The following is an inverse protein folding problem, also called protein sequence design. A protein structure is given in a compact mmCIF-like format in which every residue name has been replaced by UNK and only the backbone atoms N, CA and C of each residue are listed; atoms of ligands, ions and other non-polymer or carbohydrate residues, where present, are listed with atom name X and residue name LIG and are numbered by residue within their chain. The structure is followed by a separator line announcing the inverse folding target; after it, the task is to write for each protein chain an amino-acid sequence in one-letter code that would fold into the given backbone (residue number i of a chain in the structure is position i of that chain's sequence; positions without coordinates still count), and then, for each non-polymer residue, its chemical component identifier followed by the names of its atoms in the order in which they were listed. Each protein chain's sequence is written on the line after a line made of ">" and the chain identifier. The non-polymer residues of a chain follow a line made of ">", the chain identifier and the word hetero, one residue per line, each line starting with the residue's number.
data_IF_241523123660
#
_entry.id   IF_241523123660
#
_cell.length_a   1.000
_cell.length_b   1.000
_cell.length_c   1.000
_cell.angle_alpha   90.00
_cell.angle_beta   90.00
_cell.angle_gamma   90.00
#
_symmetry.space_group_name_H-M   'P 1'
#
loop_
_entity.id
_entity.type
_entity.pdbx_description
1 polymer ?
#
# COMPACT_ATOMS: atom_id res chain seq x y z
N UNK A 1 5.84 -11.86 -16.23
CA UNK A 1 5.49 -11.45 -14.79
C UNK A 1 5.36 -10.11 -13.97
N UNK A 2 4.98 -9.34 -13.46
CA UNK A 2 5.38 -8.23 -12.88
C UNK A 2 5.43 -8.34 -11.34
N UNK A 3 6.66 -7.40 -10.90
CA UNK A 3 6.85 -7.40 -9.81
C UNK A 3 7.30 -5.98 -9.35
N UNK A 4 6.50 -5.83 -8.08
CA UNK A 4 6.27 -4.27 -7.39
C UNK A 4 7.13 -4.66 -6.37
N UNK A 5 8.20 -3.21 -6.09
CA UNK A 5 8.75 -3.39 -4.62
C UNK A 5 7.64 -1.60 -4.18
N UNK A 6 6.89 -2.20 -3.03
CA UNK A 6 6.38 -0.90 -2.69
C UNK A 6 7.30 -0.20 -1.24
N UNK A 7 7.59 1.32 -0.42
CA UNK A 7 8.57 1.33 0.07
C UNK A 7 7.48 1.65 1.69
N UNK A 8 6.06 1.25 1.29
CA UNK A 8 5.33 1.04 2.70
C UNK A 8 4.47 -0.09 2.62
N UNK A 9 3.44 -1.12 3.89
CA UNK A 9 2.93 -2.16 4.03
C UNK A 9 1.50 -1.64 3.19
N UNK A 10 1.08 -0.44 3.39
CA UNK A 10 -0.24 -0.09 3.12
C UNK A 10 -0.24 0.34 1.35
N UNK A 11 1.00 0.87 1.24
CA UNK A 11 0.95 0.93 -0.90
C UNK A 11 1.08 -0.20 -1.32
N UNK A 12 2.19 -1.13 -0.59
CA UNK A 12 1.73 -2.60 -0.98
C UNK A 12 0.95 -3.37 -1.17
N UNK A 13 -0.44 -3.16 -0.51
CA UNK A 13 -1.40 -3.88 -0.17
C UNK A 13 -1.98 -3.05 -1.50
N UNK A 14 -2.42 -1.75 -1.70
CA UNK A 14 -3.14 -1.15 -2.30
C UNK A 14 -2.35 -1.53 -3.86
N UNK A 15 -1.34 -1.76 -4.19
CA UNK A 15 -1.12 -1.98 -5.61
C UNK A 15 -1.56 -3.77 -5.70
N UNK A 16 -0.92 -4.59 -4.84
CA UNK A 16 -1.48 -5.72 -4.63
C UNK A 16 -3.47 -6.15 -5.40
N UNK A 17 -3.82 -4.81 -4.25
CA UNK A 17 -5.09 -4.93 -4.95
C UNK A 17 -5.60 -4.36 -6.10
N UNK A 18 -4.96 -3.43 -6.59
CA UNK A 18 -4.49 -3.11 -7.87
C UNK A 18 -4.24 -4.35 -8.96
N UNK A 19 -3.68 -4.96 -8.93
CA UNK A 19 -3.36 -5.73 -9.60
C UNK A 19 -4.46 -7.57 -9.70
N UNK A 20 -4.79 -7.21 -8.60
CA UNK A 20 -5.65 -8.35 -8.27
C UNK A 20 -6.96 -7.70 -8.79
N UNK A 21 -7.30 -6.74 -9.06
CA UNK A 21 -8.62 -6.01 -9.79
C UNK A 21 -8.37 -6.42 -10.99
N UNK A 22 -7.48 -6.48 -11.61
CA UNK A 22 -7.25 -6.81 -12.88
C UNK A 22 -7.09 -7.75 -13.41
N UNK A 23 -7.28 -8.64 -12.78
CA UNK A 23 -7.27 -10.84 -12.96
C UNK A 23 -5.71 -11.11 -12.58
N UNK A 24 -5.14 -10.14 -12.18
CA UNK A 24 -3.25 -11.12 -12.01
C UNK A 24 -4.07 -11.68 -10.65
N UNK A 25 -3.09 -13.00 -10.52
CA UNK A 25 -2.79 -13.50 -9.08
C UNK A 25 -1.89 -12.98 -8.57
N UNK A 26 -2.03 -12.59 -7.61
CA UNK A 26 -1.25 -11.20 -6.54
C UNK A 26 -0.34 -12.36 -5.31
N UNK A 27 0.55 -12.33 -4.81
CA UNK A 27 0.99 -12.72 -3.64
C UNK A 27 1.74 -11.06 -3.24
N UNK A 28 2.16 -11.34 -2.35
CA UNK A 28 2.22 -10.14 -1.06
C UNK A 28 3.02 -10.75 -0.04
N UNK A 29 4.61 -10.48 -0.04
CA UNK A 29 5.39 -10.85 0.63
C UNK A 29 5.69 -9.19 1.73
N UNK A 30 5.89 -9.40 2.76
CA UNK A 30 6.32 -7.98 3.83
C UNK A 30 7.27 -8.16 4.29
N UNK A 31 7.95 -7.17 4.37
CA UNK A 31 9.70 -7.56 4.48
C UNK A 31 10.55 -7.57 3.36
N UNK A 32 11.42 -8.05 3.52
CA UNK A 32 12.51 -8.81 2.63
C UNK A 32 12.26 -9.95 2.47
N UNK A 33 12.36 -10.88 0.93
CA UNK A 33 12.19 -11.94 0.31
C UNK A 33 13.21 -13.11 1.51
N UNK A 34 12.60 -13.44 2.42
CA UNK A 34 13.47 -14.25 3.58
C UNK A 34 13.57 -15.95 2.80
N UNK A 35 14.18 -16.30 1.86
CA UNK A 35 13.85 -17.56 1.69
C UNK A 35 13.49 -17.65 0.18
N UNK A 36 12.90 -18.50 -0.37
CA UNK A 36 12.63 -19.09 -1.81
C UNK A 36 10.97 -19.54 -1.97
N UNK A 37 10.17 -18.48 -1.46
CA UNK A 37 8.67 -19.53 -1.69
C UNK A 37 8.45 -19.60 -2.57
N UNK A 38 7.93 -20.72 -2.95
CA UNK A 38 7.41 -21.07 -4.59
C UNK A 38 5.83 -19.93 -4.94
N UNK A 39 6.75 -19.08 -6.31
CA UNK A 39 6.05 -18.56 -6.48
C UNK A 39 5.19 -18.84 -8.08
N UNK A 40 5.04 -20.31 -8.45
CA UNK A 40 4.37 -20.76 -9.50
C UNK A 40 2.89 -20.49 -9.27
N UNK A 41 2.30 -19.95 -10.43
CA UNK A 41 0.86 -19.78 -10.65
C UNK A 41 0.90 -18.47 -10.17
N UNK A 42 1.65 -17.57 -10.08
CA UNK A 42 1.18 -15.76 -9.68
C UNK A 42 1.59 -14.86 -11.00
N UNK A 43 0.98 -13.87 -11.43
CA UNK A 43 0.90 -13.02 -12.47
C UNK A 43 2.10 -11.76 -12.05
N UNK A 44 1.59 -11.49 -10.28
CA UNK A 44 2.30 -10.16 -9.81
C UNK A 44 2.65 -10.92 -8.57
N UNK A 45 3.87 -10.09 -8.12
CA UNK A 45 4.57 -10.80 -6.64
C UNK A 45 4.91 -9.00 -6.41
N UNK A 46 4.20 -8.84 -5.32
CA UNK A 46 4.28 -7.62 -4.43
C UNK A 46 5.45 -7.60 -3.34
N UNK A 47 6.63 -7.00 -2.72
CA UNK A 47 7.23 -6.68 -1.90
C UNK A 47 7.40 -5.82 -1.47
N UNK A 48 6.27 -5.61 0.31
CA UNK A 48 6.37 -4.45 0.61
C UNK A 48 7.40 -4.41 2.03
N UNK A 49 8.04 -3.02 1.83
CA UNK A 49 9.38 -2.97 2.60
C UNK A 49 7.97 -1.66 3.43
N UNK A 50 9.61 -1.39 4.64
CA UNK A 50 8.90 -0.25 5.70
C UNK A 50 10.49 0.51 5.40
N UNK A 51 10.89 1.81 3.80
CA UNK A 51 11.96 1.60 3.48
C UNK A 51 11.74 3.84 3.48
N UNK A 52 10.30 4.34 3.16
CA UNK A 52 10.20 5.20 3.00
C UNK A 52 11.00 6.79 3.77
N UNK A 53 11.38 6.22 4.98
CA UNK A 53 11.52 6.95 6.19
C UNK A 53 13.17 6.98 6.71
N UNK A 54 13.73 5.59 5.66
CA UNK A 54 15.01 5.71 6.32
C UNK A 54 15.76 6.21 5.64
N UNK A 55 17.13 6.30 5.97
CA UNK A 55 18.10 6.59 5.15
C UNK A 55 18.00 5.91 4.06
N UNK A 56 18.74 7.10 2.71
CA UNK A 56 18.79 6.10 1.27
C UNK A 56 19.35 5.26 1.21
N UNK A 57 20.72 4.79 2.12
CA UNK A 57 21.68 4.04 1.76
C UNK A 57 20.74 2.63 2.12
N UNK A 58 19.78 2.55 3.32
CA UNK A 58 19.43 1.38 3.66
C UNK A 58 18.23 0.95 2.82
N UNK A 59 17.47 2.45 2.43
CA UNK A 59 16.42 1.83 1.46
C UNK A 59 16.52 1.24 -0.26
N UNK A 60 17.92 2.05 -0.37
CA UNK A 60 18.64 1.54 -1.90
C UNK A 60 18.78 -0.03 -1.91
N UNK A 61 19.29 -0.15 -0.69
CA UNK A 61 20.32 -1.69 -0.50
C UNK A 61 18.91 -2.33 -0.23
N UNK A 62 17.89 -2.47 0.15
CA UNK A 62 16.59 -3.13 0.44
C UNK A 62 15.74 -3.34 -0.60
N UNK A 63 15.67 -2.08 -1.59
CA UNK A 63 15.16 -2.24 -2.48
C UNK A 63 15.89 -3.15 -3.70
N UNK A 64 17.16 -3.13 -3.97
CA UNK A 64 18.27 -4.27 -4.74
C UNK A 64 17.69 -5.57 -4.13
N UNK A 65 17.72 -5.48 -2.91
CA UNK A 65 17.96 -7.42 -2.71
C UNK A 65 16.78 -7.76 -2.87
N UNK A 66 15.77 -6.59 -2.89
CA UNK A 66 13.82 -7.19 -3.62
C UNK A 66 13.80 -7.33 -5.03
N UNK A 67 14.66 -6.63 -5.56
CA UNK A 67 14.61 -6.33 -7.20
C UNK A 67 15.16 -7.57 -7.93
N UNK A 68 16.08 -8.11 -7.02
CA UNK A 68 17.62 -9.36 -7.09
C UNK A 68 16.83 -10.61 -7.09
N UNK A 69 15.77 -11.02 -5.91
CA UNK A 69 15.04 -11.52 -5.75
C UNK A 69 13.58 -12.04 -6.59
N UNK A 70 13.21 -10.44 -7.09
CA UNK A 70 11.97 -10.71 -8.25
C UNK A 70 12.34 -11.19 -9.69
N UNK A 71 13.73 -10.34 -9.80
CA UNK A 71 14.46 -10.54 -11.20
C UNK A 71 14.78 -12.16 -11.45
N UNK A 72 15.65 -12.47 -10.51
CA UNK A 72 16.45 -13.26 -10.44
C UNK A 72 16.02 -15.04 -9.74
N UNK A 73 15.07 -15.11 -9.18
CA UNK A 73 14.23 -15.95 -8.71
C UNK A 73 12.57 -16.48 -9.17
N UNK A 74 12.03 -15.17 -9.53
CA UNK A 74 10.75 -15.04 -10.51
C UNK A 74 10.78 -14.81 -11.45
N UNK A 75 11.56 -14.78 -11.89
CA UNK A 75 11.93 -14.63 -13.69
C UNK A 75 11.30 -13.50 -13.91
N UNK A 76 10.79 -11.94 -13.28
CA UNK A 76 10.04 -11.02 -13.40
C UNK A 76 10.87 -10.27 -14.35
N UNK A 77 9.56 -9.89 -15.79
CA UNK A 77 10.42 -9.11 -16.49
C UNK A 77 10.14 -6.98 -16.29
N UNK A 78 9.15 -6.95 -15.49
CA UNK A 78 9.04 -5.54 -15.18
C UNK A 78 9.14 -5.48 -13.39
N UNK A 79 9.86 -4.69 -13.46
CA UNK A 79 10.20 -4.18 -12.08
C UNK A 79 9.56 -2.68 -11.44
N UNK A 80 8.34 -2.53 -10.99
CA UNK A 80 7.25 -1.71 -10.52
C UNK A 80 7.99 -0.82 -9.11
N UNK A 81 8.34 -0.14 -9.13
CA UNK A 81 8.64 0.74 -7.79
C UNK A 81 7.35 1.71 -7.19
N UNK A 82 6.90 1.24 -6.41
CA UNK A 82 5.86 1.93 -5.87
C UNK A 82 6.01 2.76 -4.35
N UNK A 83 5.53 4.03 -4.63
CA UNK A 83 5.64 5.14 -3.55
C UNK A 83 4.52 5.78 -3.16
N UNK A 84 4.16 6.43 -2.54
CA UNK A 84 3.00 7.15 -2.23
C UNK A 84 2.57 7.99 -3.20
N UNK A 85 1.45 8.07 -3.14
CA UNK A 85 0.83 9.16 -4.72
C UNK A 85 0.48 10.59 -4.16
N UNK A 86 1.27 11.17 -2.85
CA UNK A 86 1.41 12.36 -2.47
C UNK A 86 2.37 12.09 -2.59
N UNK A 87 3.59 11.49 -3.41
CA UNK A 87 5.09 11.89 -3.97
C UNK A 87 5.73 12.28 -2.05
N UNK A 88 5.39 11.47 -1.52
CA UNK A 88 6.37 11.38 0.16
C UNK A 88 7.43 11.68 0.44
N UNK A 89 8.30 12.67 0.22
CA UNK A 89 9.92 12.45 0.76
C UNK A 89 10.78 13.53 0.97
N UNK A 90 11.90 13.67 0.83
CA UNK A 90 12.30 14.89 1.30
C UNK A 90 13.52 15.57 0.37
N UNK A 91 14.42 15.89 0.24
CA UNK A 91 15.11 16.17 -0.72
C UNK A 91 16.76 15.10 0.03
N UNK A 92 16.73 14.75 0.85
CA UNK A 92 17.22 13.64 1.01
C UNK A 92 17.04 12.20 0.64
N UNK A 93 15.35 11.87 0.11
CA UNK A 93 15.01 10.87 -0.55
C UNK A 93 13.96 10.58 0.40
N UNK A 94 13.09 9.01 -0.17
CA UNK A 94 13.79 8.03 -1.28
C UNK A 94 13.11 7.52 -1.97
N UNK A 95 12.74 8.38 -2.80
CA UNK A 95 11.91 8.14 -4.09
C UNK A 95 13.30 7.97 -5.19
N UNK A 96 14.09 8.99 -5.21
CA UNK A 96 15.25 9.46 -6.27
C UNK A 96 16.18 8.35 -6.21
N UNK A 97 17.08 8.16 -5.11
CA UNK A 97 17.93 7.61 -4.88
C UNK A 97 17.75 6.03 -5.36
N UNK A 98 16.16 5.15 -4.65
CA UNK A 98 15.61 4.23 -5.42
C UNK A 98 15.79 3.97 -6.32
N UNK A 99 15.21 5.16 -6.76
CA UNK A 99 14.58 5.02 -8.58
C UNK A 99 16.27 4.60 -9.29
N UNK A 100 17.30 5.46 -8.87
CA UNK A 100 18.65 5.77 -9.89
C UNK A 100 18.97 4.18 -9.77
N UNK A 101 19.22 3.84 -8.09
CA UNK A 101 20.28 2.75 -8.61
C UNK A 101 18.71 1.18 -9.04
N UNK A 102 17.71 1.02 -9.08
CA UNK A 102 16.88 0.38 -9.91
C UNK A 102 17.17 0.27 -11.06
N UNK A 103 17.20 1.36 -11.75
CA UNK A 103 17.48 1.57 -13.15
C UNK A 103 18.82 1.33 -13.44
N UNK A 104 20.59 1.50 -13.12
CA UNK A 104 21.66 1.35 -12.67
C UNK A 104 21.37 -0.27 -12.74
N UNK A 105 21.21 -1.26 -12.06
CA UNK A 105 20.31 -2.56 -11.75
C UNK A 105 19.91 -3.49 -12.67
N UNK A 106 19.25 -2.65 -13.30
CA UNK A 106 18.51 -2.76 -14.76
C UNK A 106 19.15 -2.62 -16.03
N UNK A 107 20.31 -1.46 -16.20
CA UNK A 107 20.81 -1.01 -17.46
C UNK A 107 19.95 -0.37 -17.67
N UNK A 108 18.81 0.24 -17.06
CA UNK A 108 17.78 1.18 -18.21
C UNK A 108 18.36 2.80 -18.63
N UNK A 109 18.22 3.64 -19.45
CA UNK A 109 18.75 4.99 -19.40
C UNK A 109 17.59 6.02 -18.64
N UNK A 110 16.39 5.25 -18.56
CA UNK A 110 15.41 6.46 -18.03
C UNK A 110 14.05 5.45 -17.63
N UNK A 111 13.11 5.96 -16.55
CA UNK A 111 11.74 5.41 -16.25
C UNK A 111 10.91 6.92 -16.25
N UNK A 112 10.20 6.41 -15.75
CA UNK A 112 8.50 7.10 -15.89
C UNK A 112 8.38 7.77 -14.05
N UNK A 113 8.09 8.88 -13.84
CA UNK A 113 7.27 9.06 -12.60
C UNK A 113 5.86 9.61 -12.86
N UNK A 114 4.84 8.43 -12.15
CA UNK A 114 3.73 8.54 -12.10
C UNK A 114 2.68 8.41 -10.91
N UNK A 115 2.72 9.66 -9.90
CA UNK A 115 2.43 9.18 -8.78
C UNK A 115 0.68 9.57 -8.70
N UNK A 116 -0.11 9.85 -9.82
CA UNK A 116 -1.31 9.77 -9.88
C UNK A 116 -2.39 8.60 -9.91
N UNK A 117 -3.39 8.93 -8.76
CA UNK A 117 -4.39 8.06 -8.78
C UNK A 117 -5.40 9.00 -8.61
N UNK A 118 -6.48 8.81 -9.68
CA UNK A 118 -7.60 10.14 -10.21
C UNK A 118 -8.43 9.30 -9.26
N UNK A 119 -9.10 8.23 -9.19
CA UNK A 119 -9.94 7.72 -7.90
C UNK A 119 -9.91 7.93 -6.49
N UNK A 120 -8.82 8.51 -6.39
CA UNK A 120 -8.38 9.40 -5.32
C UNK A 120 -8.08 10.50 -4.79
N UNK A 121 -8.50 11.34 -5.88
CA UNK A 121 -7.98 12.41 -6.18
C UNK A 121 -6.73 12.66 -6.02
N UNK A 122 -6.00 12.37 -6.96
CA UNK A 122 -4.68 12.39 -7.35
C UNK A 122 -4.21 12.21 -8.79
N UNK A 123 -4.25 14.00 -9.19
CA UNK A 123 -4.04 14.06 -10.60
C UNK A 123 -2.75 15.13 -10.74
N UNK A 124 -2.00 15.03 -11.82
CA UNK A 124 -1.08 15.25 -12.34
C UNK A 124 -1.01 16.24 -13.69
N UNK A 125 -1.18 17.35 -13.50
CA UNK A 125 -1.72 18.37 -14.57
C UNK A 125 -0.22 19.69 -14.85
N UNK A 126 0.30 19.77 -15.68
CA UNK A 126 1.56 20.59 -16.14
C UNK A 126 2.92 20.13 -15.10
N UNK A 127 3.07 18.92 -14.84
CA UNK A 127 4.00 17.92 -13.71
C UNK A 127 3.53 18.96 -12.31
N UNK A 128 2.21 19.38 -11.71
CA UNK A 128 2.16 19.96 -10.87
C UNK A 128 0.78 18.58 -10.18
N UNK A 129 1.26 18.46 -8.75
CA UNK A 129 0.71 17.34 -8.76
C UNK A 129 -0.37 17.94 -7.46
N UNK A 130 -1.77 17.27 -7.27
CA UNK A 130 -2.94 17.75 -7.14
C UNK A 130 -3.20 16.96 -5.99
N UNK A 131 -3.68 17.41 -5.19
CA UNK A 131 -4.76 16.31 -3.94
C UNK A 131 -6.22 17.07 -4.10
N UNK A 132 -7.12 16.33 -4.67
CA UNK A 132 -8.28 16.86 -4.87
C UNK A 132 -8.44 17.74 -5.52
N UNK A 133 -9.22 19.64 -5.14
CA UNK A 133 -8.56 20.41 -5.81
C UNK A 133 -7.76 21.26 -5.65
N UNK A 134 -7.07 20.54 -5.09
CA UNK A 134 -5.65 21.72 -3.81
C UNK A 134 -4.41 21.16 -4.77
N UNK A 135 -3.43 22.17 -5.45
CA UNK A 135 -2.24 21.71 -5.02
C UNK A 135 -1.33 20.90 -3.74
N UNK A 136 -0.58 20.21 -3.98
CA UNK A 136 0.28 19.29 -3.13
C UNK A 136 0.35 20.09 -1.91
N UNK A 137 1.31 21.00 -2.51
CA UNK A 137 1.83 21.98 -0.98
C UNK A 137 0.90 22.83 -0.35
N UNK A 138 -0.39 23.01 -1.01
CA UNK A 138 -1.71 23.76 -0.15
C UNK A 138 -2.93 22.82 0.60
N UNK A 139 -2.52 21.38 0.21
CA UNK A 139 -3.29 19.98 1.38
C UNK A 139 -2.46 19.67 2.28
N UNK A 140 -3.16 19.50 3.36
CA UNK A 140 -2.58 18.62 4.72
C UNK A 140 -1.24 18.18 4.50
N UNK A 141 -0.90 17.61 3.34
CA UNK A 141 0.63 16.94 3.10
C UNK A 141 1.88 18.23 3.89
N UNK A 142 1.20 19.47 3.26
CA UNK A 142 2.35 20.66 3.78
C UNK A 142 2.98 20.72 4.81
N UNK A 143 2.09 19.99 6.38
CA UNK A 143 2.08 20.10 7.48
C UNK A 143 2.05 18.08 7.68
N UNK A 144 2.61 17.84 7.07
CA UNK A 144 2.95 16.01 6.73
C UNK A 144 4.28 15.72 8.45
N UNK A 145 3.76 15.31 9.16
CA UNK A 145 5.09 14.88 10.41
C UNK A 145 6.12 15.12 10.17
N UNK A 146 6.78 13.83 9.16
CA UNK A 146 7.74 13.33 8.15
C UNK A 146 8.41 13.83 7.28
N UNK A 147 7.41 14.35 6.28
CA UNK A 147 7.37 14.22 4.89
C UNK A 147 6.63 15.55 4.08
N UNK A 148 6.77 17.12 5.12
CA UNK A 148 6.12 18.08 4.82
C UNK A 148 6.20 18.30 3.15
N UNK A 149 5.15 18.21 2.19
CA UNK A 149 5.36 18.51 1.19
C UNK A 149 5.05 20.07 0.59
N UNK A 150 6.00 21.04 0.12
CA UNK A 150 5.91 22.32 0.10
C UNK A 150 5.59 22.67 -0.55
N UNK A 151 6.19 22.02 -2.39
CA UNK A 151 6.12 22.51 -3.52
C UNK A 151 5.40 21.29 -4.19
N UNK A 152 4.44 21.66 -5.03
CA UNK A 152 3.96 20.55 -5.98
C UNK A 152 4.38 20.40 -7.11
N UNK A 153 5.18 20.95 -7.88
CA UNK A 153 6.24 20.65 -8.78
C UNK A 153 6.98 19.20 -9.09
N UNK A 154 6.86 18.41 -9.31
CA UNK A 154 6.97 16.90 -9.53
C UNK A 154 8.25 17.03 -10.08
N UNK A 155 8.78 17.61 -11.02
CA UNK A 155 10.04 17.51 -11.75
C UNK A 155 10.83 18.39 -10.92
N UNK A 156 11.05 19.44 -9.54
CA UNK A 156 11.94 19.75 -8.34
C UNK A 156 11.47 18.93 -7.35
N UNK A 157 10.55 18.53 -6.92
CA UNK A 157 10.76 17.57 -6.15
C UNK A 157 12.04 16.56 -6.02
N UNK A 158 11.62 15.35 -7.85
CA UNK A 158 12.44 14.74 -8.01
C UNK A 158 13.99 15.00 -8.27
N UNK A 159 14.12 16.09 -8.89
CA UNK A 159 15.74 16.95 -9.12
C UNK A 159 16.11 16.87 -7.71
N UNK A 160 15.61 17.32 -7.00
CA UNK A 160 15.78 17.10 -5.19
C UNK A 160 16.51 16.35 -4.69
N UNK A 161 16.55 15.10 -4.97
CA UNK A 161 16.41 13.71 -4.60
C UNK A 161 17.38 13.05 -5.64
N UNK A 162 18.17 13.36 -6.62
CA UNK A 162 18.76 12.52 -8.07
C UNK A 162 19.82 13.89 -8.34
N UNK A 163 20.48 13.14 -8.67
CA UNK A 163 22.17 14.32 -9.49
C UNK A 163 21.07 14.56 -11.25
N UNK A 164 20.29 13.51 -11.39
CA UNK A 164 20.48 12.93 -13.13
C UNK A 164 19.06 14.50 -13.19
N UNK A 165 18.97 14.32 -14.31
CA UNK A 165 18.14 15.24 -15.22
C UNK A 165 16.63 14.57 -14.97
N UNK A 166 15.64 15.52 -15.30
CA UNK A 166 14.06 15.57 -15.02
C UNK A 166 13.49 16.04 -15.67
N UNK A 167 12.90 15.46 -16.93
CA UNK A 167 11.47 16.04 -17.94
C UNK A 167 10.37 15.99 -17.31
N UNK A 168 9.41 16.21 -18.28
CA UNK A 168 7.71 16.13 -18.36
C UNK A 168 7.21 15.43 -19.63
N UNK A 169 6.38 14.49 -19.59
CA UNK A 169 5.55 15.00 -20.58
C UNK A 169 4.26 15.50 -20.03
N UNK A 170 3.74 16.65 -20.77
CA UNK A 170 2.20 17.25 -20.47
C UNK A 170 0.75 16.65 -20.51
N UNK A 171 -0.18 16.77 -20.20
CA UNK A 171 -1.28 16.09 -20.84
C UNK A 171 -1.61 16.29 -21.95
N UNK A 172 -1.16 17.66 -22.74
CA UNK A 172 -1.89 17.36 -24.03
C UNK A 172 -0.91 16.83 -24.94
N UNK A 173 0.36 15.53 -24.37
CA UNK A 173 1.11 14.98 -25.16
C UNK A 173 0.49 13.52 -24.28
N UNK A 174 0.46 13.17 -23.47
CA UNK A 174 -0.51 11.86 -22.52
C UNK A 174 -2.03 11.67 -23.72
N UNK A 175 -2.51 12.97 -24.17
CA UNK A 175 -3.91 12.70 -24.18
C UNK A 175 -3.67 12.31 -25.45
N UNK A 176 -2.91 12.74 -26.61
CA UNK A 176 -2.53 12.04 -28.23
C UNK A 176 -2.01 10.72 -27.86
N UNK A 177 -2.11 10.39 -26.97
CA UNK A 177 -2.08 8.69 -26.65
C UNK A 177 -0.48 7.94 -26.61
N UNK A 178 -0.69 6.37 -26.66
CA UNK A 178 0.48 5.80 -25.78
C UNK A 178 1.71 6.44 -27.28
N UNK A 179 1.56 5.99 -28.22
CA UNK A 179 2.42 6.32 -29.77
C UNK A 179 3.20 8.04 -29.11
N UNK A 180 2.48 8.86 -28.72
CA UNK A 180 2.84 10.09 -28.71
C UNK A 180 3.88 10.10 -27.37
N UNK A 181 3.57 9.68 -26.23
CA UNK A 181 4.04 9.43 -24.61
C UNK A 181 5.89 8.69 -25.35
N UNK A 182 5.47 7.52 -26.28
CA UNK A 182 6.69 6.68 -26.52
C UNK A 182 7.64 7.93 -27.22
N UNK A 183 7.42 8.73 -28.59
CA UNK A 183 8.08 9.93 -28.79
C UNK A 183 8.63 10.70 -27.89
N UNK A 184 7.74 11.39 -26.90
CA UNK A 184 8.79 11.95 -25.92
C UNK A 184 9.59 11.50 -24.88
N UNK A 185 9.48 9.81 -24.46
CA UNK A 185 10.09 9.39 -24.09
C UNK A 185 11.79 8.88 -25.02
N UNK A 186 11.67 8.72 -26.22
CA UNK A 186 12.80 8.61 -27.00
C UNK A 186 13.45 9.84 -27.09
N UNK A 187 12.49 11.31 -27.13
CA UNK A 187 13.38 12.42 -27.33
C UNK A 187 13.95 12.59 -25.84
N UNK A 188 13.54 12.84 -24.92
CA UNK A 188 13.82 12.77 -23.47
C UNK A 188 15.05 11.71 -23.07
N UNK A 189 14.93 10.57 -23.69
CA UNK A 189 16.15 9.63 -23.56
C UNK A 189 17.53 10.13 -24.71
N UNK A 190 17.30 10.72 -25.79
CA UNK A 190 18.39 11.72 -26.20
C UNK A 190 18.81 12.82 -25.96
N UNK A 191 18.51 13.15 -24.99
CA UNK A 191 18.34 14.47 -24.13
C UNK A 191 18.90 14.21 -23.08
N UNK A 192 19.22 12.54 -22.86
CA UNK A 192 19.94 12.32 -21.26
C UNK A 192 18.99 12.35 -19.52
N UNK A 193 18.01 12.63 -20.13
CA UNK A 193 16.62 12.81 -18.98
C UNK A 193 16.39 11.71 -17.97
N UNK A 194 16.74 11.09 -17.19
CA UNK A 194 16.76 9.84 -16.58
C UNK A 194 15.47 9.78 -16.08
N UNK A 195 14.48 10.62 -15.87
CA UNK A 195 13.27 10.95 -15.06
C UNK A 195 12.78 11.27 -15.54
N UNK A 196 11.01 10.80 -15.95
CA UNK A 196 9.77 11.40 -16.80
C UNK A 196 8.67 11.52 -16.79
N UNK A 197 8.82 12.85 -15.56
CA UNK A 197 7.08 13.15 -14.99
C UNK A 197 5.60 12.65 -16.08
N UNK A 198 4.68 12.16 -15.70
CA UNK A 198 4.04 11.55 -15.95
C UNK A 198 2.49 12.41 -16.38
N UNK A 199 1.99 13.19 -17.00
CA UNK A 199 1.06 14.19 -16.52
C UNK A 199 -0.48 12.92 -17.06
N UNK A 200 -1.20 12.85 -15.42
CA UNK A 200 -2.71 12.14 -15.33
C UNK A 200 -3.34 12.55 -15.00
N UNK A 201 -4.88 12.90 -15.82
CA UNK A 201 -6.11 13.30 -14.99
C UNK A 201 -7.04 12.37 -14.26
N UNK A 202 -7.30 11.37 -15.69
CA UNK A 202 -8.24 10.28 -15.58
C UNK A 202 -7.15 8.84 -15.66
N UNK A 203 -8.34 7.41 -15.33
CA UNK A 203 -8.38 6.54 -15.74
C UNK A 203 -7.78 6.17 -17.56
N UNK A 204 -8.01 6.93 -18.67
CA UNK A 204 -7.70 6.91 -20.09
C UNK A 204 -6.65 7.62 -19.98
N UNK A 205 -5.97 8.65 -19.44
CA UNK A 205 -4.88 9.11 -19.33
C UNK A 205 -3.68 7.70 -18.48
N UNK A 206 -4.02 7.23 -17.68
CA UNK A 206 -2.96 6.30 -17.02
C UNK A 206 -2.96 5.18 -18.14
N UNK A 207 -3.89 4.62 -18.30
CA UNK A 207 -4.25 3.49 -19.77
C UNK A 207 -3.35 4.20 -20.89
N UNK A 208 -3.20 5.02 -20.87
CA UNK A 208 -2.20 5.64 -22.43
C UNK A 208 -0.42 5.25 -21.78
N UNK A 209 -0.77 6.08 -20.42
CA UNK A 209 0.88 5.71 -19.63
C UNK A 209 0.91 4.79 -19.75
N UNK A 210 0.01 3.76 -19.31
CA UNK A 210 0.61 2.16 -19.40
C UNK A 210 1.07 1.02 -20.55
N UNK A 211 -0.02 1.45 -21.68
CA UNK A 211 0.57 1.05 -22.71
C UNK A 211 1.92 1.49 -23.32
N UNK A 212 2.29 2.97 -22.77
CA UNK A 212 3.55 3.88 -23.69
C UNK A 212 4.82 2.54 -22.57
N UNK A 213 4.40 2.39 -21.53
CA UNK A 213 5.87 2.10 -20.62
C UNK A 213 6.09 0.77 -20.82
N UNK A 214 4.74 -0.38 -21.37
CA UNK A 214 4.95 -1.69 -21.94
C UNK A 214 6.26 -2.08 -22.66
N UNK A 215 7.04 -2.66 -22.48
CA UNK A 215 8.43 -3.19 -22.10
C UNK A 215 9.97 -2.51 -21.58
N UNK A 216 9.12 -1.33 -20.69
CA UNK A 216 10.51 -1.13 -19.65
C UNK A 216 10.32 -1.95 -18.62
N UNK A 217 12.02 -2.10 -18.53
CA UNK A 217 12.39 -2.68 -16.92
C UNK A 217 11.92 -1.94 -15.76
N UNK A 218 12.40 -1.32 -15.24
CA UNK A 218 11.86 -0.12 -14.54
C UNK A 218 10.62 0.79 -14.70
N UNK A 219 9.70 0.61 -14.48
CA UNK A 219 8.30 1.85 -13.74
C UNK A 219 8.36 1.97 -12.58
N UNK A 220 7.71 3.40 -12.48
CA UNK A 220 7.52 3.57 -10.86
C UNK A 220 6.51 4.82 -11.14
N UNK A 221 5.47 4.74 -10.07
CA UNK A 221 4.04 5.45 -9.37
C UNK A 221 3.92 4.96 -8.30
N UNK A 222 2.46 5.10 -8.40
CA UNK A 222 1.66 5.12 -7.49
C UNK A 222 0.65 3.68 -7.51
N UNK A 223 -0.48 3.23 -7.12
CA UNK A 223 -1.61 2.38 -7.46
C UNK A 223 -2.12 2.39 -8.72
N UNK A 224 -2.60 3.77 -8.90
CA UNK A 224 -2.77 4.35 -10.09
C UNK A 224 -2.71 3.39 -11.42
N UNK A 225 -1.09 3.77 -11.78
CA UNK A 225 -0.40 3.43 -13.27
C UNK A 225 -0.35 2.01 -12.68
N UNK A 226 0.24 1.26 -11.54
CA UNK A 226 0.13 -0.25 -11.16
C UNK A 226 -1.46 -0.95 -11.94
N UNK A 227 -2.36 -0.17 -11.62
CA UNK A 227 -3.19 -1.09 -12.09
C UNK A 227 -3.73 -1.08 -13.12
N UNK A 228 -3.62 0.26 -13.91
CA UNK A 228 -3.08 0.51 -15.66
C UNK A 228 -2.43 -0.67 -16.21
N UNK A 229 -1.11 -0.62 -15.61
CA UNK A 229 -0.44 -1.62 -16.19
C UNK A 229 -0.43 -3.23 -16.07
N UNK A 230 -1.21 -3.60 -14.67
CA UNK A 230 -1.96 -4.72 -14.75
C UNK A 230 -2.51 -5.20 -15.85
N UNK A 231 -3.61 -4.36 -16.18
CA UNK A 231 -4.98 -4.27 -17.51
C UNK A 231 -4.02 -4.55 -18.68
N UNK A 232 -2.43 -4.16 -18.87
CA UNK A 232 -2.17 -4.40 -20.23
C UNK A 232 -1.66 -5.45 -20.42
N UNK A 233 -0.92 -5.76 -19.04
CA UNK A 233 -0.12 -7.58 -18.99
C UNK A 233 -1.32 -8.20 -19.00
N UNK A 234 -2.39 -8.26 -18.19
CA UNK A 234 -3.72 -9.00 -18.26
C UNK A 234 -4.13 -9.59 -19.98
N UNK A 235 -4.28 -8.12 -20.68
CA UNK A 235 -4.80 -8.54 -22.37
C UNK A 235 -3.45 -9.21 -23.12
N UNK A 236 -2.28 -9.47 -22.49
CA UNK A 236 -1.39 -10.13 -23.79
C UNK A 236 -1.77 -11.27 -22.48
N UNK A 237 -2.14 -11.86 -21.53
CA UNK A 237 -2.30 -13.34 -21.12
C UNK A 237 -3.20 -14.18 -21.26
N UNK A 238 -3.23 -15.45 -21.45
CA UNK A 238 -4.38 -15.95 -21.63
C UNK A 238 -4.57 -16.74 -20.63
N UNK A 239 -5.04 -16.41 -19.68
CA UNK A 239 -5.18 -17.24 -18.43
C UNK A 239 -7.07 -17.24 -18.12
N UNK A 240 -7.59 -18.11 -16.92
CA UNK A 240 -8.88 -18.07 -16.52
C UNK A 240 -8.95 -16.68 -15.92
N UNK A 241 -10.07 -16.71 -15.23
CA UNK A 241 -10.49 -15.18 -14.83
C UNK A 241 -10.40 -16.01 -13.17
N UNK A 242 -9.45 -15.57 -12.65
CA UNK A 242 -9.62 -16.07 -11.07
C UNK A 242 -10.61 -15.35 -10.06
N UNK A 243 -11.71 -15.21 -10.57
CA UNK A 243 -12.71 -14.59 -10.05
C UNK A 243 -13.85 -15.12 -9.19
N UNK A 244 -13.11 -16.67 -8.72
CA UNK A 244 -13.94 -17.55 -7.87
C UNK A 244 -14.13 -17.22 -7.19
N UNK A 245 -15.39 -17.01 -6.09
CA UNK A 245 -15.19 -16.81 -4.64
C UNK A 245 -14.40 -17.73 -3.69
N UNK A 246 -13.89 -16.71 -2.82
CA UNK A 246 -12.92 -17.77 -1.93
C UNK A 246 -13.42 -18.03 -0.50
N UNK A 247 -13.78 -18.85 -0.14
CA UNK A 247 -14.34 -19.25 1.03
C UNK A 247 -13.61 -18.28 2.14
N UNK A 248 -14.42 -17.75 3.54
CA UNK A 248 -13.89 -17.07 3.96
C UNK A 248 -13.33 -18.87 5.11
N UNK A 249 -11.93 -18.34 5.69
CA UNK A 249 -11.95 -19.40 6.83
C UNK A 249 -12.61 -19.36 8.15
N UNK A 250 -12.82 -20.66 8.37
CA UNK A 250 -13.46 -21.02 9.71
C UNK A 250 -12.97 -20.47 10.71
N UNK A 251 -14.09 -19.96 12.23
CA UNK A 251 -13.32 -19.61 13.10
C UNK A 251 -13.52 -18.10 13.28
N UNK A 252 -13.65 -17.60 14.37
CA UNK A 252 -14.14 -16.85 14.91
C UNK A 252 -13.37 -15.09 14.42
N UNK A 253 -14.20 -14.31 14.30
CA UNK A 253 -13.20 -12.97 13.73
C UNK A 253 -12.87 -11.69 14.36
N UNK A 254 -11.83 -11.08 14.82
CA UNK A 254 -11.94 -10.00 15.39
C UNK A 254 -11.28 -8.93 14.27
N UNK A 255 -11.64 -7.65 15.28
CA UNK A 255 -11.20 -6.11 14.37
C UNK A 255 -10.41 -5.54 15.75
N UNK A 256 -9.46 -4.78 14.98
CA UNK A 256 -8.13 -4.53 14.91
C UNK A 256 -8.52 -3.09 14.69
N UNK A 257 -8.35 -1.72 15.55
CA UNK A 257 -8.52 -0.59 15.04
C UNK A 257 -7.55 0.27 15.47
N UNK A 258 -6.44 0.95 15.00
CA UNK A 258 -5.62 1.92 15.58
C UNK A 258 -5.41 3.53 15.12
N UNK A 259 -6.05 3.32 13.95
CA UNK A 259 -6.09 4.68 12.63
C UNK A 259 -7.49 5.79 13.52
N UNK A 260 -6.60 7.23 14.03
CA UNK A 260 -7.99 7.83 13.95
C UNK A 260 -7.83 8.74 12.84
N UNK A 261 -8.55 8.08 11.79
CA UNK A 261 -9.03 8.54 11.06
C UNK A 261 -10.45 9.08 10.61
N UNK A 262 -11.07 10.32 10.01
CA UNK A 262 -12.37 10.65 9.89
C UNK A 262 -13.04 9.10 9.41
N UNK A 263 -12.62 8.25 8.38
CA UNK A 263 -13.52 7.35 8.03
C UNK A 263 -13.48 6.13 9.02
N UNK A 264 -12.04 5.86 9.86
CA UNK A 264 -12.11 4.68 10.56
C UNK A 264 -12.93 4.92 11.95
N UNK A 265 -12.94 6.32 12.77
CA UNK A 265 -13.70 6.77 13.47
C UNK A 265 -15.39 6.50 13.28
N UNK A 266 -15.82 6.74 11.66
CA UNK A 266 -17.24 6.48 11.35
C UNK A 266 -17.10 5.13 12.06
N UNK A 267 -16.08 4.35 11.11
CA UNK A 267 -16.08 2.88 11.18
C UNK A 267 -16.43 2.10 12.20
N UNK A 268 -15.93 2.19 13.07
CA UNK A 268 -15.50 1.97 14.57
C UNK A 268 -17.24 2.62 15.15
N UNK A 269 -17.33 3.32 15.62
CA UNK A 269 -19.01 3.40 15.61
C UNK A 269 -19.79 2.93 15.13
N UNK A 270 -19.62 2.63 14.11
CA UNK A 270 -20.89 1.83 13.17
C UNK A 270 -20.60 -0.01 13.89
N UNK A 271 -19.45 -0.58 14.13
CA UNK A 271 -19.00 -1.91 14.41
C UNK A 271 -19.32 -1.96 15.86
N UNK A 272 -19.13 -0.66 17.25
CA UNK A 272 -19.66 -0.86 18.62
C UNK A 272 -21.16 -0.75 18.37
N UNK A 273 -21.79 -0.37 17.64
CA UNK A 273 -23.61 -0.45 17.99
C UNK A 273 -23.88 -1.85 17.59
N UNK A 274 -23.18 -2.66 17.14
CA UNK A 274 -23.23 -4.64 16.79
C UNK A 274 -22.19 -5.21 17.64
N UNK A 275 -21.03 -5.09 17.74
CA UNK A 275 -20.73 -6.04 18.37
C UNK A 275 -20.07 -5.75 19.61
N UNK A 276 -19.46 -6.36 20.66
CA UNK A 276 -18.70 -6.67 21.68
C UNK A 276 -17.47 -5.70 21.63
N UNK A 277 -17.11 -4.76 21.90
CA UNK A 277 -16.01 -3.79 21.75
C UNK A 277 -15.65 -3.35 22.88
N UNK A 278 -13.95 -3.52 22.89
CA UNK A 278 -13.12 -2.97 23.97
C UNK A 278 -12.14 -1.81 23.39
N UNK A 279 -12.00 -0.85 24.20
CA UNK A 279 -11.45 0.81 23.53
C UNK A 279 -10.18 0.33 24.55
N UNK A 280 -9.08 0.41 23.74
CA UNK A 280 -7.98 0.96 24.20
C UNK A 280 -7.38 2.12 24.85
N UNK A 281 -7.74 2.59 26.00
CA UNK A 281 -7.93 3.93 26.28
C UNK A 281 -6.03 4.08 27.27
N UNK A 282 -5.20 4.87 26.69
CA UNK A 282 -3.65 4.74 27.22
C UNK A 282 -4.16 5.79 28.53
N UNK A 283 -5.30 6.80 28.74
CA UNK A 283 -5.53 7.76 29.84
C UNK A 283 -6.33 7.09 31.08
N UNK A 284 -6.74 6.01 30.91
CA UNK A 284 -7.24 4.70 32.28
C UNK A 284 -5.70 4.24 32.58
N UNK A 285 -4.89 4.29 32.67
CA UNK A 285 -3.95 3.49 33.21
C UNK A 285 -2.66 3.90 33.52
N UNK A 286 -2.11 3.64 34.15
CA UNK A 286 -0.77 4.33 34.64
C UNK A 286 0.31 4.49 33.14
N UNK A 287 0.32 2.77 32.63
CA UNK A 287 1.21 3.03 31.45
C UNK A 287 0.62 2.11 30.80
N UNK A 288 0.15 2.31 29.34
CA UNK A 288 -0.29 1.35 28.53
C UNK A 288 0.24 0.45 28.37
N UNK A 289 1.06 -0.54 28.69
CA UNK A 289 1.57 -2.02 28.61
C UNK A 289 0.59 -2.37 29.70
N UNK A 290 0.17 -1.81 30.95
CA UNK A 290 -1.56 -2.24 31.69
C UNK A 290 -2.90 -2.83 31.28
N UNK A 291 -2.65 -2.33 29.53
CA UNK A 291 -4.09 -2.38 28.36
C UNK A 291 -4.12 -3.97 28.26
N UNK A 292 -2.91 -4.50 28.15
CA UNK A 292 -2.90 -5.78 27.15
C UNK A 292 -3.37 -7.02 28.16
N UNK A 293 -3.23 -7.38 29.64
CA UNK A 293 -3.58 -8.64 30.21
C UNK A 293 -5.41 -8.71 30.38
N UNK A 294 -5.88 -7.34 30.84
CA UNK A 294 -7.05 -7.20 30.91
C UNK A 294 -7.27 -7.49 29.25
N UNK A 295 -7.25 -6.37 28.35
CA UNK A 295 -7.88 -6.90 27.11
C UNK A 295 -7.84 -8.03 26.59
N UNK A 296 -6.52 -8.80 26.39
CA UNK A 296 -6.66 -10.03 26.16
C UNK A 296 -7.43 -11.30 26.49
N UNK A 297 -7.51 -11.09 28.22
CA UNK A 297 -8.74 -12.01 29.16
C UNK A 297 -10.07 -11.83 28.43
N UNK A 298 -10.46 -10.41 28.59
CA UNK A 298 -11.59 -10.18 27.75
C UNK A 298 -11.89 -10.56 25.85
N UNK A 299 -10.68 -9.99 25.53
CA UNK A 299 -10.87 -11.01 24.23
C UNK A 299 -11.32 -12.28 23.73
N UNK A 300 -10.71 -13.56 25.06
CA UNK A 300 -10.98 -14.44 25.30
C UNK A 300 -12.27 -14.89 25.57
N UNK A 301 -12.67 -14.30 26.53
CA UNK A 301 -13.98 -14.21 27.03
C UNK A 301 -15.62 -13.93 26.16
N UNK A 302 -14.99 -13.16 25.15
CA UNK A 302 -15.91 -12.99 23.99
C UNK A 302 -15.42 -13.60 22.90
N UNK A 303 -14.36 -13.72 22.37
CA UNK A 303 -14.10 -14.27 21.03
C UNK A 303 -15.13 -15.28 20.59
N UNK A 304 -16.09 -15.57 19.37
CA UNK A 304 -17.28 -16.61 19.48
C UNK A 304 -17.58 -16.77 18.30
N UNK A 305 -18.47 -17.16 18.09
CA UNK A 305 -19.44 -16.74 16.64
C UNK A 305 -19.77 -15.34 16.50
N UNK A 306 -20.12 -14.19 17.32
CA UNK A 306 -20.20 -13.39 16.63
C UNK A 306 -18.54 -12.48 16.92
N UNK A 307 -18.20 -11.96 16.08
CA UNK A 307 -16.59 -10.89 15.79
C UNK A 307 -17.25 -9.58 17.22
N UNK A 308 -16.14 -10.06 17.24
CA UNK A 308 -15.44 -8.92 18.68
C UNK A 308 -14.28 -7.63 17.90
N UNK A 309 -14.64 -6.61 18.81
CA UNK A 309 -13.54 -5.19 18.04
C UNK A 309 -12.48 -4.92 19.48
N UNK A 310 -11.47 -4.46 19.20
CA UNK A 310 -10.68 -3.88 20.01
C UNK A 310 -10.37 -3.01 19.12
N UNK A 311 -10.16 -1.33 19.97
CA UNK A 311 -9.56 -0.41 19.45
C UNK A 311 -8.80 1.05 20.41
N UNK A 312 -7.83 1.16 19.94
CA UNK A 312 -7.51 2.82 20.21
C UNK A 312 -8.27 3.68 19.26
N UNK A 313 -8.36 3.76 18.24
CA UNK A 313 -9.25 5.01 17.67
C UNK A 313 -10.00 5.83 18.36
N UNK A 314 -9.59 7.59 18.40
CA UNK A 314 -10.14 8.40 19.69
C UNK A 314 -10.80 9.63 18.15
N UNK A 315 -11.46 10.61 18.42
CA UNK A 315 -11.80 11.73 17.95
C UNK A 315 -10.34 12.63 18.72
N UNK A 316 -9.91 13.87 18.69
CA UNK A 316 -9.06 14.64 18.78
C UNK A 316 -8.53 15.43 19.67
N UNK A 317 -10.37 15.68 20.65
CA UNK A 317 -10.47 15.98 21.70
C UNK A 317 -10.23 15.02 23.46
N UNK A 318 -9.77 13.55 22.74
CA UNK A 318 -10.31 12.59 23.53
C UNK A 318 -8.82 11.79 23.07
N UNK A 319 -7.52 12.00 22.27
CA UNK A 319 -6.25 11.74 22.23
C UNK A 319 -5.68 12.49 23.51
N UNK A 320 -4.80 11.58 24.43
CA UNK A 320 -3.50 12.31 24.94
C UNK A 320 -2.49 12.98 23.83
N UNK A 321 -1.92 13.92 24.08
CA UNK A 321 -1.05 14.90 23.47
C UNK A 321 0.15 13.76 22.49
N UNK A 322 -0.04 14.16 21.09
CA UNK A 322 0.65 13.23 20.58
C UNK A 322 2.56 12.77 20.94
N UNK A 323 2.50 11.59 21.50
CA UNK A 323 3.21 10.82 22.10
C UNK A 323 3.92 9.46 20.98
N UNK A 324 4.85 9.70 20.00
CA UNK A 324 5.43 8.38 19.70
C UNK A 324 5.77 6.93 20.14
N UNK A 325 5.79 6.98 21.33
CA UNK A 325 5.99 6.09 22.48
C UNK A 325 4.65 5.37 22.70
N UNK A 326 3.38 6.26 23.47
CA UNK A 326 2.44 5.71 23.14
C UNK A 326 1.58 5.04 21.91
N UNK A 327 2.06 5.80 21.28
CA UNK A 327 1.73 5.10 19.51
C UNK A 327 2.27 3.15 19.51
N UNK A 328 3.60 3.40 19.80
CA UNK A 328 4.33 2.50 19.48
C UNK A 328 4.02 1.50 20.52
N UNK A 329 3.14 1.81 21.51
CA UNK A 329 2.92 0.75 22.62
C UNK A 329 1.75 0.10 22.13
N UNK A 330 0.64 1.14 21.66
CA UNK A 330 -0.72 0.98 21.40
C UNK A 330 -0.31 -0.32 19.87
N UNK A 331 0.47 -0.13 19.51
CA UNK A 331 0.35 -0.58 18.06
C UNK A 331 1.11 -1.91 18.57
N UNK A 332 2.32 -2.45 19.74
CA UNK A 332 2.76 -3.22 20.20
C UNK A 332 1.24 -4.19 20.98
N UNK A 333 0.63 -3.70 21.60
CA UNK A 333 -0.45 -3.83 22.13
C UNK A 333 -1.13 -4.86 21.52
N UNK A 334 -1.76 -3.98 20.27
CA UNK A 334 -2.52 -4.86 19.11
C UNK A 334 -1.55 -5.65 18.74
N UNK A 335 -0.52 -5.64 18.09
CA UNK A 335 -0.04 -6.89 17.71
C UNK A 335 0.19 -7.93 18.66
N UNK A 336 -0.09 -7.89 19.85
CA UNK A 336 -0.26 -9.15 21.06
C UNK A 336 -1.47 -9.85 20.71
N UNK A 337 -2.46 -8.75 20.66
CA UNK A 337 -4.40 -9.16 20.66
C UNK A 337 -4.12 -9.73 19.63
N UNK A 338 -3.71 -9.71 18.37
CA UNK A 338 -3.85 -10.15 17.13
C UNK A 338 -3.29 -11.74 17.19
N UNK A 339 -1.92 -12.13 18.11
CA UNK A 339 -1.46 -12.95 18.27
C UNK A 339 -2.51 -14.26 19.09
N UNK A 340 -2.96 -13.00 20.18
CA UNK A 340 -4.10 -13.49 21.02
C UNK A 340 -5.10 -14.32 20.58
N UNK A 341 -5.91 -13.92 19.50
CA UNK A 341 -6.93 -14.16 18.92
C UNK A 341 -6.54 -15.03 17.88
N UNK A 342 -5.51 -15.39 17.45
CA UNK A 342 -5.11 -16.45 16.19
C UNK A 342 -5.00 -17.60 17.07
N UNK A 343 -4.16 -17.56 18.39
CA UNK A 343 -3.98 -18.79 19.25
C UNK A 343 -5.26 -19.15 19.56
N UNK A 344 -6.44 -18.55 19.71
CA UNK A 344 -7.51 -18.48 20.08
C UNK A 344 -8.39 -19.11 19.26
N UNK A 345 -7.98 -19.07 18.11
CA UNK A 345 -8.75 -20.09 16.63
C UNK A 345 -9.33 -19.11 16.21
N UNK A 346 -9.08 -17.80 16.00
CA UNK A 346 -9.68 -16.69 14.95
C UNK A 346 -9.04 -16.93 13.40
N UNK A 347 -9.91 -17.30 12.54
CA UNK A 347 -9.76 -17.45 11.46
C UNK A 347 -9.52 -16.64 10.31
N UNK A 348 -10.11 -14.77 10.94
CA UNK A 348 -9.91 -13.90 10.16
C UNK A 348 -9.68 -12.53 11.01
N UNK A 349 -8.66 -11.70 10.60
CA UNK A 349 -8.36 -10.35 11.32
C UNK A 349 -8.43 -9.39 10.70
N UNK A 350 -9.67 -8.40 11.03
CA UNK A 350 -9.99 -6.98 10.45
C UNK A 350 -9.00 -6.07 11.26
N UNK A 351 -7.91 -5.07 10.21
CA UNK A 351 -7.36 -4.29 10.68
C UNK A 351 -7.11 -2.99 10.02
N UNK A 352 -7.83 -1.74 10.94
CA UNK A 352 -8.03 -0.85 10.15
C UNK A 352 -6.89 0.46 10.72
N UNK A 353 -5.75 0.82 9.86
CA UNK A 353 -4.37 1.63 10.18
C UNK A 353 -3.39 0.90 9.55
N UNK A 354 -2.59 1.25 8.72
CA UNK A 354 -1.31 0.99 8.09
C UNK A 354 -0.30 0.80 8.97
N UNK A 355 -0.08 1.87 9.94
CA UNK A 355 0.83 1.37 11.36
C UNK A 355 0.60 0.27 12.05
N UNK A 356 -0.62 0.22 12.35
CA UNK A 356 -1.60 -1.05 13.01
C UNK A 356 -1.90 -2.40 12.37
N UNK A 357 -1.64 -2.13 10.77
CA UNK A 357 -1.60 -3.14 10.10
C UNK A 357 -0.25 -3.62 9.90
N UNK A 358 0.81 -2.95 9.48
CA UNK A 358 2.06 -3.28 10.42
C UNK A 358 2.73 -4.30 11.46
N UNK A 359 1.92 -3.68 12.35
CA UNK A 359 1.95 -4.64 14.25
C UNK A 359 1.45 -5.54 13.97
N UNK A 360 0.34 -5.81 13.70
CA UNK A 360 -0.39 -6.73 14.05
C UNK A 360 0.24 -8.23 12.65
N UNK A 361 0.74 -7.61 11.20
CA UNK A 361 1.56 -8.28 10.34
C UNK A 361 2.53 -9.04 10.48
N UNK A 362 3.26 -7.57 11.42
CA UNK A 362 5.05 -8.12 11.94
C UNK A 362 4.56 -9.35 13.27
N UNK A 363 3.52 -8.83 14.23
CA UNK A 363 3.42 -9.98 15.42
C UNK A 363 3.00 -11.12 14.82
N UNK A 364 2.03 -11.16 13.65
CA UNK A 364 1.60 -12.88 13.26
C UNK A 364 2.84 -13.69 12.55
N UNK A 365 4.16 -13.05 12.28
CA UNK A 365 5.30 -13.32 11.80
C UNK A 365 4.42 -14.09 10.49
N UNK A 366 3.43 -12.93 9.86
CA UNK A 366 2.80 -13.42 8.60
C UNK A 366 3.65 -12.44 7.24
N UNK A 367 4.08 -13.40 6.97
CA UNK A 367 5.99 -12.86 5.66
C UNK A 367 5.26 -12.97 4.74
N UNK A 368 4.34 -13.67 4.21
CA UNK A 368 3.68 -13.99 2.54
C UNK A 368 2.20 -14.02 2.73
N UNK A 369 1.33 -13.66 2.00
CA UNK A 369 0.23 -14.00 1.67
C UNK A 369 -0.36 -13.40 0.14
N UNK A 370 -1.78 -14.26 0.11
CA UNK A 370 -2.26 -13.98 -1.50
C UNK A 370 -3.45 -13.12 -1.26
N UNK A 371 -3.04 -12.39 -2.06
CA UNK A 371 -4.58 -11.79 -2.72
C UNK A 371 -5.59 -12.14 -3.11
N UNK A 372 -6.67 -12.37 -2.53
CA UNK A 372 -7.84 -13.23 -2.66
C UNK A 372 -9.01 -11.93 -3.29
N UNK A 373 -9.44 -11.32 -2.84
CA UNK A 373 -10.38 -10.01 -3.29
C UNK A 373 -10.20 -9.09 -2.33
N UNK A 374 -11.42 -7.68 -3.36
CA UNK A 374 -11.30 -6.33 -2.59
C UNK A 374 -12.20 -6.26 -2.17
N UNK A 375 -12.35 -6.17 -0.32
CA UNK A 375 -13.60 -6.11 0.01
C UNK A 375 -13.95 -4.67 0.19
N UNK A 376 -13.42 -3.38 -0.47
CA UNK A 376 -13.78 -2.34 -0.80
C UNK A 376 -12.41 -1.48 -1.79
N UNK A 377 -12.65 -0.69 -2.39
CA UNK A 377 -11.42 -0.30 -3.04
C UNK A 377 -10.25 0.50 -2.53
N UNK A 378 -9.27 -0.55 -2.96
CA UNK A 378 -7.96 -0.34 -2.21
C UNK A 378 -8.02 -1.36 -0.99
N UNK A 379 -8.95 -2.01 -0.80
CA UNK A 379 -9.11 -2.67 0.50
C UNK A 379 -9.06 -4.23 0.61
N UNK A 380 -7.95 -4.76 0.05
CA UNK A 380 -7.75 -6.11 -0.08
C UNK A 380 -8.02 -7.12 1.14
N UNK A 381 -8.76 -8.30 0.77
CA UNK A 381 -8.40 -9.53 1.60
C UNK A 381 -7.26 -10.29 1.14
N UNK A 382 -6.67 -10.54 2.29
CA UNK A 382 -5.29 -11.33 2.43
C UNK A 382 -5.03 -12.74 3.08
N UNK A 383 -5.12 -13.50 2.40
CA UNK A 383 -4.95 -14.81 3.05
C UNK A 383 -3.36 -15.23 3.23
N UNK A 384 -3.07 -16.32 4.41
CA UNK A 384 -1.93 -17.24 4.52
C UNK A 384 -1.61 -18.10 3.32
N UNK A 385 -1.17 -18.79 3.18
CA UNK A 385 -0.79 -19.87 1.64
C UNK A 385 -1.58 -21.01 2.07
N UNK A 386 -1.48 -21.20 3.29
CA UNK A 386 -2.55 -22.24 3.24
C UNK A 386 -4.06 -22.56 3.76
N UNK A 387 -4.71 -21.09 3.43
CA UNK A 387 -5.90 -20.43 3.99
C UNK A 387 -6.34 -20.48 5.27
N UNK A 388 -5.51 -20.47 6.05
CA UNK A 388 -6.35 -20.77 7.47
C UNK A 388 -6.76 -19.69 8.62
N UNK A 389 -5.83 -18.05 7.90
CA UNK A 389 -6.14 -17.11 8.37
C UNK A 389 -6.26 -16.49 7.16
N UNK A 390 -6.96 -15.31 7.26
CA UNK A 390 -7.44 -13.85 6.26
C UNK A 390 -7.00 -12.49 7.22
N UNK A 391 -6.60 -11.92 6.55
CA UNK A 391 -6.49 -10.65 7.06
C UNK A 391 -7.24 -9.65 5.87
N UNK A 392 -7.57 -8.38 6.34
CA UNK A 392 -8.28 -7.30 6.28
C UNK A 392 -7.13 -6.01 6.52
N UNK A 393 -6.57 -5.34 5.66
CA UNK A 393 -5.52 -4.79 5.85
C UNK A 393 -6.04 -3.52 5.28
N UNK A 394 -6.60 -2.74 5.97
CA UNK A 394 -6.81 -0.92 5.62
C UNK A 394 -6.52 -0.28 6.11
N UNK A 395 -5.81 0.93 5.06
CA UNK A 395 -5.58 2.22 5.51
C UNK A 395 -6.57 3.29 5.89
N UNK A 396 -6.04 3.82 6.75
CA UNK A 396 -7.02 5.02 7.53
C UNK A 396 -8.08 5.67 7.08
N UNK A 397 -7.93 6.11 6.00
CA UNK A 397 -8.69 7.05 5.13
C UNK A 397 -10.05 6.18 4.03
N UNK A 398 -9.83 4.58 4.11
CA UNK A 398 -10.04 3.74 3.06
C UNK A 398 -11.44 2.83 3.66
N UNK A 399 -12.33 2.73 2.99
CA UNK A 399 -13.39 2.02 3.03
C UNK A 399 -14.47 2.76 3.30
N UNK A 400 -16.26 1.73 2.88
CA UNK A 400 -17.19 2.40 3.13
C UNK A 400 -17.49 2.52 4.63
N UNK A 401 -18.44 3.16 5.23
CA UNK A 401 -18.85 3.36 6.58
C UNK A 401 -19.24 1.57 7.10
N UNK A 402 -19.93 0.33 6.72
CA UNK A 402 -19.85 -0.49 6.56
C UNK A 402 -18.75 -1.21 7.00
N UNK A 403 -17.99 -0.88 6.45
CA UNK A 403 -16.66 -2.01 5.91
C UNK A 403 -16.03 -3.08 7.45
N UNK A 404 -15.74 -2.51 8.47
CA UNK A 404 -15.47 -3.67 9.45
C UNK A 404 -16.44 -4.44 10.13
N UNK A 405 -17.75 -3.85 9.89
CA UNK A 405 -19.19 -5.02 10.16
C UNK A 405 -19.34 -5.81 8.72
N UNK A 406 -19.25 -5.78 7.65
CA UNK A 406 -19.12 -6.63 6.06
C UNK A 406 -18.09 -7.40 6.45
N UNK A 407 -17.07 -7.19 7.15
CA UNK A 407 -15.49 -7.72 6.65
C UNK A 407 -15.52 -9.04 7.49
N UNK A 408 -15.74 -8.46 8.92
CA UNK A 408 -16.16 -9.51 10.01
C UNK A 408 -16.69 -10.84 9.84
N UNK A 409 -18.54 -10.33 9.17
CA UNK A 409 -19.35 -10.96 9.20
C UNK A 409 -19.53 -11.80 7.87
N UNK A 410 -18.73 -11.67 7.04
CA UNK A 410 -18.99 -12.48 5.55
C UNK A 410 -18.25 -13.66 5.28
N UNK A 411 -19.02 -14.17 4.46
CA UNK A 411 -18.92 -15.92 4.67
C UNK A 411 -17.89 -16.41 3.55
N UNK A 412 -17.83 -14.97 2.64
CA UNK A 412 -16.68 -15.23 1.20
C UNK A 412 -15.78 -13.77 1.44
N UNK A 413 -14.81 -14.11 0.91
CA UNK A 413 -14.25 -12.99 0.94
C UNK A 413 -14.07 -12.57 -0.25
N UNK A 414 -15.02 -11.06 -0.51
CA UNK A 414 -15.39 -10.63 -1.41
C UNK A 414 -15.71 -8.96 -1.33
#
# INVERSE_FOLDING_TARGET
>A
MIGCIADDYTGGTDVAAAFRRQGLRTMLLFGQPDGMPDVDGYDALVVALKSRALDAGTAVNMALVARDWLVSQAAVSIVYFKYCSTFDSTPAGNIGPVTDALLDAAGDALTVVCPASPEHGRTVYQGHLFVHDQLLSDSSMRHHPLTPMRDSYLPRLMGAQTPHLVGAVTWQRVRAGSEAIRDELRAAAADSIRHVVLDALDEDDLTAVARAVDGMAVVTGAAGLAGALGRVIRVGTRGPDSSEPVPAPGGPAVILAGSCSKATLGQVAYARERFASWRLDPREVGHPGELLDPAAQWLTDHLGDAPVMLYSSAPAEERSEADPEIATQLESIIGALAKAAVAAGAGRVVVAGGETSGAVVDALDVRTVVVDAEADRGVPWCSTRDHRLSLLLKSGNFGRPDLLVRAATSKTLS
#
